data_IF_273660854499
#
_entry.id   IF_273660854499
#
_cell.length_a   1.000
_cell.length_b   1.000
_cell.length_c   1.000
_cell.angle_alpha   90.00
_cell.angle_beta   90.00
_cell.angle_gamma   90.00
#
_symmetry.space_group_name_H-M   'P 1'
#
loop_
_entity.id
_entity.type
_entity.pdbx_description
1 polymer ?
#
# COMPACT_ATOMS: atom_id res chain seq x y z
N UNK A 1 32.24 5.48 25.85
CA UNK A 1 30.67 5.29 26.14
C UNK A 1 30.62 7.11 26.56
N UNK A 2 29.13 7.07 26.14
CA UNK A 2 28.54 8.27 26.28
C UNK A 2 28.36 8.81 27.94
N UNK A 3 28.58 9.99 28.06
CA UNK A 3 28.60 10.89 29.06
C UNK A 3 26.64 10.38 29.60
N UNK A 4 26.82 10.53 31.47
CA UNK A 4 25.61 10.08 31.69
C UNK A 4 24.15 11.52 31.26
N UNK A 5 24.22 12.39 31.12
CA UNK A 5 23.08 12.90 30.16
C UNK A 5 22.48 13.10 29.02
N UNK A 6 24.04 12.56 28.19
CA UNK A 6 23.27 12.63 26.49
C UNK A 6 23.27 11.21 26.01
N UNK A 7 23.48 9.96 26.97
CA UNK A 7 22.67 9.01 26.63
C UNK A 7 21.64 9.12 26.97
N UNK A 8 20.57 9.70 27.96
CA UNK A 8 19.52 9.84 28.42
C UNK A 8 18.81 10.64 26.87
N UNK A 9 19.55 11.86 26.83
CA UNK A 9 19.28 12.79 25.25
C UNK A 9 18.84 11.96 24.63
N UNK A 10 19.55 11.46 24.00
CA UNK A 10 19.67 10.21 22.97
C UNK A 10 18.29 9.27 22.58
N UNK A 11 18.13 9.12 23.72
CA UNK A 11 17.14 7.97 24.18
C UNK A 11 15.58 8.12 24.02
N UNK A 12 16.10 9.41 24.77
CA UNK A 12 14.26 10.40 24.35
C UNK A 12 14.01 10.56 23.01
N UNK A 13 15.40 11.11 22.13
CA UNK A 13 15.11 11.78 21.06
C UNK A 13 14.95 10.46 20.35
N UNK A 14 14.87 9.59 20.27
CA UNK A 14 14.64 8.15 19.30
C UNK A 14 13.36 7.91 19.53
N UNK A 15 13.05 7.74 21.06
CA UNK A 15 11.29 7.72 21.46
C UNK A 15 10.87 8.45 21.26
N UNK A 16 10.93 9.74 20.70
CA UNK A 16 10.33 11.13 20.12
C UNK A 16 9.93 10.88 18.92
N UNK A 17 11.03 10.62 18.04
CA UNK A 17 11.00 10.42 16.76
C UNK A 17 10.05 9.39 16.31
N UNK A 18 9.97 7.77 16.63
CA UNK A 18 9.72 6.66 16.45
C UNK A 18 7.97 7.27 17.05
N UNK A 19 7.35 8.25 18.15
CA UNK A 19 6.13 8.18 18.34
C UNK A 19 5.83 9.05 17.14
N UNK A 20 6.35 9.88 16.61
CA UNK A 20 5.93 11.49 15.53
C UNK A 20 5.82 10.36 14.46
N UNK A 21 6.47 9.12 14.47
CA UNK A 21 6.18 8.35 12.77
C UNK A 21 4.78 7.60 13.53
N UNK A 22 4.63 6.90 14.16
CA UNK A 22 3.66 6.33 14.95
C UNK A 22 1.87 7.06 14.89
N UNK A 23 2.38 8.34 15.48
CA UNK A 23 1.36 9.25 15.71
C UNK A 23 0.83 9.38 14.19
N UNK A 24 1.79 9.90 13.45
CA UNK A 24 1.08 10.14 11.75
C UNK A 24 0.57 9.03 11.12
N UNK A 25 1.18 8.23 11.34
CA UNK A 25 0.67 6.43 10.29
C UNK A 25 -0.69 6.70 10.81
N UNK A 26 -1.21 6.58 12.41
CA UNK A 26 -2.34 6.26 12.86
C UNK A 26 -3.50 7.47 12.83
N UNK A 27 -3.01 8.50 12.51
CA UNK A 27 -3.91 9.62 11.87
C UNK A 27 -3.72 9.99 10.71
N UNK A 28 -2.87 9.23 9.64
CA UNK A 28 -3.47 8.69 8.23
C UNK A 28 -4.36 7.86 8.43
N UNK A 29 -4.40 6.61 8.70
CA UNK A 29 -5.27 5.38 8.78
C UNK A 29 -6.48 5.56 9.39
N UNK A 30 -6.33 6.79 10.11
CA UNK A 30 -8.28 7.08 10.20
C UNK A 30 -8.66 8.32 9.17
N UNK A 31 -7.86 8.95 9.13
CA UNK A 31 -8.24 10.38 8.06
C UNK A 31 -8.70 9.44 6.99
N UNK A 32 -7.98 8.47 6.59
CA UNK A 32 -8.46 7.67 4.97
C UNK A 32 -9.44 6.74 5.32
N UNK A 33 -9.30 6.13 6.67
CA UNK A 33 -10.66 5.48 6.64
C UNK A 33 -12.10 6.06 7.31
N UNK A 34 -11.92 7.66 7.90
CA UNK A 34 -12.74 8.33 7.54
C UNK A 34 -13.20 8.80 6.07
N UNK A 35 -12.61 9.07 4.88
CA UNK A 35 -12.99 9.64 3.98
C UNK A 35 -13.30 8.45 2.84
N UNK A 36 -12.90 7.45 2.92
CA UNK A 36 -12.53 6.64 2.03
C UNK A 36 -14.06 5.48 2.26
N UNK A 37 -14.45 5.09 4.10
CA UNK A 37 -15.26 4.14 3.93
C UNK A 37 -16.60 5.30 4.45
N UNK A 38 -16.33 6.52 5.48
CA UNK A 38 -17.18 7.01 6.53
C UNK A 38 -17.97 7.68 5.24
N UNK A 39 -17.33 8.61 4.94
CA UNK A 39 -18.24 9.68 4.31
C UNK A 39 -18.81 9.52 3.22
N UNK A 40 -18.28 8.08 2.48
CA UNK A 40 -19.16 8.10 1.19
C UNK A 40 -20.16 6.56 1.75
N UNK A 41 -20.58 6.11 2.85
CA UNK A 41 -21.58 5.22 2.99
C UNK A 41 -22.53 6.13 3.57
N UNK A 42 -22.34 6.84 4.21
CA UNK A 42 -22.60 7.80 5.45
C UNK A 42 -24.01 9.09 4.62
N UNK A 43 -23.14 9.98 3.51
CA UNK A 43 -23.10 11.30 3.01
C UNK A 43 -23.79 12.11 3.70
N UNK A 44 -22.94 12.39 5.17
CA UNK A 44 -22.62 13.48 6.15
C UNK A 44 -21.63 13.69 6.24
N UNK A 45 -21.17 14.95 5.37
CA UNK A 45 -20.61 16.07 5.90
C UNK A 45 -20.34 16.81 6.71
N UNK A 46 -21.22 16.51 8.04
CA UNK A 46 -20.86 17.76 8.99
C UNK A 46 -19.70 17.31 9.65
N UNK A 47 -18.29 18.55 9.74
CA UNK A 47 -17.41 18.81 9.94
C UNK A 47 -17.36 18.28 11.33
N UNK A 48 -18.14 18.36 12.87
CA UNK A 48 -17.92 17.94 14.42
C UNK A 48 -17.92 16.44 14.18
N UNK A 49 -18.99 15.75 13.24
CA UNK A 49 -19.24 14.35 13.18
C UNK A 49 -18.14 13.99 13.28
N UNK A 50 -17.53 14.51 11.63
CA UNK A 50 -16.41 13.41 10.86
C UNK A 50 -15.13 13.43 11.95
N UNK A 51 -15.19 14.87 12.85
CA UNK A 51 -13.53 15.11 14.12
C UNK A 51 -13.93 13.81 14.49
N UNK A 52 -15.26 13.58 15.34
CA UNK A 52 -15.66 13.00 16.11
C UNK A 52 -15.61 11.46 16.40
N UNK A 53 -15.42 10.59 14.75
CA UNK A 53 -15.91 9.33 14.14
C UNK A 53 -13.78 9.52 13.86
N UNK A 54 -13.42 10.10 12.86
CA UNK A 54 -11.84 9.88 13.29
C UNK A 54 -11.03 9.62 14.36
N UNK A 55 -11.30 10.66 15.55
CA UNK A 55 -11.10 10.06 17.41
C UNK A 55 -11.24 8.37 17.50
N UNK A 56 -12.42 7.89 16.86
CA UNK A 56 -12.87 6.72 17.73
C UNK A 56 -12.16 5.72 16.40
N UNK A 57 -11.93 6.29 14.97
CA UNK A 57 -11.21 5.62 14.34
C UNK A 57 -9.94 5.08 14.53
N UNK A 58 -9.04 6.41 15.18
CA UNK A 58 -7.80 6.90 16.10
C UNK A 58 -7.18 5.68 16.85
N UNK A 59 -8.58 5.43 17.74
CA UNK A 59 -8.59 4.68 19.09
C UNK A 59 -8.56 3.35 18.23
N UNK A 60 -9.46 3.01 17.45
CA UNK A 60 -9.52 1.62 16.52
C UNK A 60 -8.22 1.30 16.17
N UNK A 61 -8.01 1.74 15.48
CA UNK A 61 -6.63 1.82 15.08
C UNK A 61 -5.08 1.81 15.77
N UNK A 62 -5.40 2.07 17.04
CA UNK A 62 -4.17 2.03 17.92
C UNK A 62 -4.52 0.89 18.51
N UNK A 63 -5.55 0.47 18.71
CA UNK A 63 -5.85 -1.34 19.40
C UNK A 63 -5.14 -1.96 18.52
N UNK A 64 -5.99 -1.84 17.39
CA UNK A 64 -5.28 -3.01 16.23
C UNK A 64 -3.98 -2.93 15.90
N UNK A 65 -3.63 -1.88 16.27
CA UNK A 65 -1.70 -2.09 15.94
C UNK A 65 -1.17 -2.53 17.19
N UNK A 66 -2.10 -2.41 18.59
CA UNK A 66 -1.23 -2.99 19.66
C UNK A 66 -1.41 -4.83 19.46
N UNK A 67 -2.43 -4.95 19.44
CA UNK A 67 -3.05 -6.07 19.38
C UNK A 67 -2.10 -7.07 18.56
N UNK A 68 -1.74 -6.58 17.12
CA UNK A 68 -0.74 -6.81 16.15
C UNK A 68 0.50 -7.60 16.80
N UNK A 69 0.74 -6.27 17.55
CA UNK A 69 2.03 -6.08 18.16
C UNK A 69 2.28 -7.00 18.93
N UNK A 70 1.23 -7.24 19.71
CA UNK A 70 1.42 -8.50 20.89
C UNK A 70 1.52 -10.01 20.04
N UNK A 71 0.74 -9.89 19.29
CA UNK A 71 0.96 -11.37 18.34
C UNK A 71 1.32 -12.16 17.59
N UNK A 72 2.64 -10.89 16.79
CA UNK A 72 4.19 -10.75 16.44
C UNK A 72 5.56 -10.94 17.42
N UNK A 73 4.90 -11.21 18.66
CA UNK A 73 5.95 -11.40 19.56
C UNK A 73 6.88 -12.50 19.14
N UNK A 74 6.45 -12.97 19.08
CA UNK A 74 7.28 -14.66 18.84
C UNK A 74 8.11 -15.35 17.73
N UNK A 75 8.11 -14.63 16.73
CA UNK A 75 8.78 -15.33 15.62
C UNK A 75 9.99 -14.80 15.69
N UNK A 76 11.49 -15.09 15.33
CA UNK A 76 12.20 -15.36 15.35
C UNK A 76 12.91 -14.75 14.08
N UNK A 77 12.28 -14.01 13.26
CA UNK A 77 12.44 -13.75 11.84
C UNK A 77 12.98 -12.16 12.58
N UNK A 78 13.58 -11.44 11.99
CA UNK A 78 14.02 -10.14 11.71
C UNK A 78 12.71 -9.04 11.72
N UNK A 79 12.61 -8.65 12.45
CA UNK A 79 11.34 -7.46 12.48
C UNK A 79 11.06 -6.45 11.57
N UNK A 80 12.36 -6.11 11.35
CA UNK A 80 12.74 -5.42 9.95
C UNK A 80 12.65 -6.05 8.67
N UNK A 81 13.05 -7.27 8.61
CA UNK A 81 12.83 -7.77 6.77
C UNK A 81 11.32 -8.30 6.71
N UNK A 82 10.65 -8.67 7.96
CA UNK A 82 9.28 -8.76 7.93
C UNK A 82 8.24 -7.59 7.29
N UNK A 83 9.01 -6.31 8.27
CA UNK A 83 7.68 -5.16 7.96
C UNK A 83 8.25 -4.50 6.96
N UNK A 84 9.70 -4.45 6.16
CA UNK A 84 9.47 -4.02 4.87
C UNK A 84 8.94 -5.17 3.51
N UNK A 85 9.59 -6.32 4.02
CA UNK A 85 8.27 -7.50 3.09
C UNK A 85 7.48 -7.00 2.42
N UNK A 86 6.56 -6.82 3.70
CA UNK A 86 5.09 -6.85 3.21
C UNK A 86 5.26 -4.81 2.91
N UNK A 87 5.73 -3.96 3.38
CA UNK A 87 5.79 -2.69 2.67
C UNK A 87 6.53 -2.52 1.18
N UNK A 88 6.93 -3.53 0.50
CA UNK A 88 7.71 -3.29 -0.68
C UNK A 88 6.72 -4.27 -1.41
N UNK A 89 5.82 -5.19 -0.93
CA UNK A 89 4.35 -5.23 -2.32
C UNK A 89 3.96 -4.46 -2.14
N UNK A 90 3.43 -3.39 -1.06
CA UNK A 90 2.33 -2.45 -1.11
C UNK A 90 2.45 -1.52 -2.11
N UNK A 91 4.18 -0.76 -2.02
CA UNK A 91 5.07 0.23 -2.48
C UNK A 91 5.09 -0.13 -4.18
N UNK A 92 5.35 -0.71 -4.35
CA UNK A 92 5.71 -1.15 -5.06
C UNK A 92 4.26 -1.66 -6.81
N UNK A 93 3.20 -2.12 -5.87
CA UNK A 93 1.83 -1.97 -6.57
C UNK A 93 1.31 -0.31 -6.83
N UNK A 94 1.87 0.50 -5.72
CA UNK A 94 1.50 1.65 -5.61
C UNK A 94 2.45 2.39 -7.05
N UNK A 95 3.43 2.53 -6.83
CA UNK A 95 4.40 2.57 -8.12
C UNK A 95 4.61 2.20 -9.32
N UNK A 96 3.69 1.28 -9.43
CA UNK A 96 3.59 0.25 -10.38
C UNK A 96 2.07 1.05 -11.23
N UNK A 97 1.32 1.59 -10.31
CA UNK A 97 0.03 2.33 -11.16
C UNK A 97 -0.16 3.30 -11.32
N UNK A 98 1.05 4.31 -10.58
CA UNK A 98 1.68 5.36 -10.85
C UNK A 98 2.58 5.88 -11.58
N UNK A 99 3.17 5.08 -12.17
CA UNK A 99 3.99 4.51 -13.54
C UNK A 99 3.33 4.58 -14.52
N UNK A 100 2.31 3.77 -14.94
CA UNK A 100 0.83 3.32 -15.83
C UNK A 100 0.27 4.50 -15.88
N UNK A 101 -0.05 5.54 -14.70
CA UNK A 101 -1.29 6.28 -15.03
C UNK A 101 -0.31 7.91 -15.64
N UNK A 102 0.75 7.93 -15.31
CA UNK A 102 1.58 8.79 -15.53
C UNK A 102 2.24 8.78 -16.79
N UNK A 103 3.02 7.28 -17.64
CA UNK A 103 3.23 7.31 -18.58
C UNK A 103 2.51 6.74 -19.75
N UNK A 104 1.21 6.21 -19.42
CA UNK A 104 0.51 5.46 -20.53
C UNK A 104 -0.75 6.52 -20.55
N UNK A 105 -0.78 6.69 -21.48
CA UNK A 105 -2.07 8.12 -21.82
C UNK A 105 -3.18 7.39 -22.24
N UNK A 106 -3.68 5.81 -22.90
CA UNK A 106 -4.66 5.30 -22.56
C UNK A 106 -5.30 4.55 -21.71
N UNK A 107 -4.29 3.98 -20.41
CA UNK A 107 -5.10 3.81 -19.52
C UNK A 107 -5.89 4.52 -18.43
N UNK A 108 -7.33 3.60 -18.62
CA UNK A 108 -8.35 3.85 -18.10
C UNK A 108 -8.56 3.72 -16.55
N UNK A 109 -9.24 4.25 -16.16
CA UNK A 109 -9.95 3.74 -14.49
C UNK A 109 -9.87 2.41 -14.40
N UNK A 110 -10.66 1.55 -14.77
CA UNK A 110 -10.80 -0.01 -15.20
C UNK A 110 -9.27 -0.74 -15.17
N UNK A 111 -8.87 -0.39 -16.06
CA UNK A 111 -7.27 -0.96 -16.53
C UNK A 111 -6.50 -1.18 -14.94
N UNK A 112 -6.45 0.34 -14.53
CA UNK A 112 -5.78 0.67 -13.01
C UNK A 112 -6.77 -0.36 -11.82
N UNK A 113 -7.55 -0.61 -11.94
CA UNK A 113 -8.41 -1.24 -11.22
C UNK A 113 -8.02 -2.99 -11.23
N UNK A 114 -7.68 -3.57 -13.06
CA UNK A 114 -7.67 -4.24 -13.02
C UNK A 114 -6.11 -4.47 -12.55
N UNK A 115 -4.74 -4.34 -13.03
CA UNK A 115 -3.85 -3.84 -12.89
C UNK A 115 -3.51 -3.56 -11.19
N UNK A 116 -4.11 -3.53 -9.86
CA UNK A 116 -3.63 -3.68 -8.74
C UNK A 116 -4.16 -4.87 -7.87
N UNK A 117 -5.71 -5.03 -8.84
CA UNK A 117 -6.10 -6.40 -8.76
C UNK A 117 -4.94 -7.99 -8.96
N UNK A 118 -4.54 -7.20 -10.17
CA UNK A 118 -3.57 -8.74 -10.26
C UNK A 118 -2.12 -8.69 -10.24
N UNK A 119 -2.02 -7.24 -9.69
CA UNK A 119 -0.17 -7.12 -8.95
C UNK A 119 -0.36 -7.79 -7.78
N UNK A 120 -2.03 -7.83 -6.64
CA UNK A 120 -1.65 -8.08 -5.77
C UNK A 120 -2.02 -9.57 -5.55
N UNK A 121 -2.87 -10.08 -7.12
CA UNK A 121 -2.59 -11.65 -7.14
C UNK A 121 -1.32 -12.24 -7.22
N UNK A 122 -0.69 -11.64 -7.89
CA UNK A 122 0.31 -12.09 -8.41
C UNK A 122 1.88 -12.07 -7.29
N UNK A 123 1.83 -11.11 -6.56
CA UNK A 123 2.92 -10.62 -5.35
C UNK A 123 2.38 -11.16 -4.21
N UNK A 124 1.20 -11.62 -3.78
CA UNK A 124 0.85 -12.56 -2.97
C UNK A 124 1.58 -13.77 -2.69
N UNK A 125 1.87 -14.92 -3.41
CA UNK A 125 2.44 -16.37 -3.70
C UNK A 125 3.81 -15.90 -3.94
N UNK A 126 3.61 -14.70 -4.43
CA UNK A 126 5.66 -14.58 -4.61
C UNK A 126 6.30 -14.47 -2.71
N UNK A 127 5.75 -13.01 -2.34
CA UNK A 127 6.01 -13.50 -1.27
C UNK A 127 5.81 -14.11 0.13
N UNK A 128 4.62 -14.77 -0.67
CA UNK A 128 4.37 -16.37 0.57
C UNK A 128 5.45 -17.37 0.04
N UNK A 129 6.35 -17.27 -0.88
CA UNK A 129 7.33 -18.24 -1.11
C UNK A 129 6.88 -19.35 -2.21
N UNK A 130 6.05 -18.82 -3.20
CA UNK A 130 5.41 -20.08 -4.05
C UNK A 130 5.52 -19.37 -5.25
N UNK A 131 6.28 -19.71 -6.20
CA UNK A 131 7.44 -21.29 -6.07
C UNK A 131 8.46 -21.09 -5.12
N UNK A 132 8.90 -21.61 -4.55
CA UNK A 132 10.10 -21.75 -3.48
C UNK A 132 11.33 -21.89 -4.56
N UNK A 133 11.57 -22.45 -6.20
CA UNK A 133 11.98 -23.05 -6.47
C UNK A 133 12.66 -22.10 -7.81
N UNK A 134 12.18 -21.18 -7.68
CA UNK A 134 13.62 -19.63 -8.60
C UNK A 134 13.89 -18.23 -8.20
N UNK A 135 13.43 -18.29 -6.70
CA UNK A 135 14.33 -17.05 -6.07
C UNK A 135 14.87 -17.25 -4.56
N UNK A 136 15.44 -18.46 -4.27
CA UNK A 136 15.70 -19.08 -3.54
C UNK A 136 17.39 -18.43 -2.46
N UNK A 137 17.49 -17.35 -3.93
CA UNK A 137 18.87 -16.03 -3.96
C UNK A 137 18.61 -14.85 -3.79
N UNK A 138 17.37 -14.80 -3.83
CA UNK A 138 16.97 -12.83 -3.83
C UNK A 138 17.12 -12.41 -2.59
N UNK A 139 17.85 -11.48 -2.29
CA UNK A 139 18.26 -10.27 -1.08
C UNK A 139 16.82 -9.50 -1.46
N UNK A 140 16.54 -9.78 0.14
CA UNK A 140 15.25 -9.20 0.73
C UNK A 140 14.93 -7.73 -0.22
N UNK A 141 15.78 -6.72 -0.51
CA UNK A 141 15.61 -5.55 -1.42
C UNK A 141 15.03 -5.51 -3.08
N UNK A 142 14.82 -6.55 -3.32
CA UNK A 142 14.57 -7.35 -4.75
C UNK A 142 13.03 -7.39 -4.81
N UNK A 143 12.05 -7.36 -3.61
CA UNK A 143 10.89 -7.68 -3.47
C UNK A 143 10.68 -6.49 -4.41
N UNK A 144 10.90 -5.00 -3.63
CA UNK A 144 10.12 -4.08 -4.97
C UNK A 144 10.48 -4.01 -6.14
N UNK A 145 11.46 -3.90 -6.66
CA UNK A 145 11.47 -3.74 -8.43
C UNK A 145 10.95 -4.79 -9.04
N UNK A 146 10.73 -6.24 -8.56
CA UNK A 146 9.95 -7.09 -8.86
C UNK A 146 8.52 -6.62 -8.66
N UNK A 147 7.43 -6.77 -7.93
CA UNK A 147 6.45 -5.90 -7.82
C UNK A 147 6.44 -4.68 -8.69
N UNK A 148 6.84 -3.54 -8.66
CA UNK A 148 6.77 -2.47 -9.40
C UNK A 148 6.73 -3.03 -11.47
N UNK A 149 8.13 -4.06 -11.67
CA UNK A 149 7.74 -4.76 -12.87
C UNK A 149 6.71 -5.42 -13.15
N UNK A 150 6.21 -6.27 -12.42
CA UNK A 150 5.12 -6.84 -12.57
C UNK A 150 3.77 -5.97 -12.49
N UNK A 151 3.81 -5.32 -12.15
CA UNK A 151 2.41 -4.17 -11.95
C UNK A 151 2.31 -3.35 -13.31
N UNK A 152 3.73 -3.19 -13.98
CA UNK A 152 3.98 -2.34 -14.79
C UNK A 152 3.29 -3.64 -16.00
N UNK A 153 3.80 -4.46 -15.83
CA UNK A 153 3.63 -5.51 -16.86
C UNK A 153 2.32 -5.89 -16.98
N UNK A 154 2.18 -6.04 -16.68
CA UNK A 154 0.41 -6.67 -15.90
C UNK A 154 -0.13 -5.37 -16.67
N UNK A 155 -0.29 -4.42 -16.08
CA UNK A 155 -1.22 -2.86 -16.26
C UNK A 155 -0.84 -2.86 -18.08
N UNK A 156 0.42 -3.13 -18.55
CA UNK A 156 0.38 -2.68 -20.07
C UNK A 156 -0.23 -3.78 -21.05
N UNK A 157 -0.32 -4.68 -20.44
CA UNK A 157 -0.80 -6.28 -20.90
C UNK A 157 -2.52 -5.90 -20.68
N UNK A 158 -2.67 -5.38 -19.83
CA UNK A 158 -4.53 -5.41 -19.77
C UNK A 158 -4.64 -4.36 -20.85
N UNK A 159 -3.94 -2.88 -20.66
CA UNK A 159 -4.13 -1.55 -21.87
C UNK A 159 -4.10 -2.13 -22.93
N UNK A 160 -3.52 -3.12 -23.88
CA UNK A 160 -3.47 -4.00 -25.01
C UNK A 160 -4.65 -4.65 -25.38
N UNK A 161 -5.08 -5.27 -24.41
CA UNK A 161 -6.48 -5.82 -24.37
C UNK A 161 -7.69 -5.13 -24.48
N UNK A 162 -7.85 -4.23 -23.45
CA UNK A 162 -8.87 -3.38 -23.73
C UNK A 162 -8.78 -2.34 -24.74
N UNK A 163 -7.69 -1.93 -25.31
CA UNK A 163 -7.48 -1.16 -26.88
C UNK A 163 -8.06 -2.05 -28.03
N UNK A 164 -8.01 -3.70 -27.55
CA UNK A 164 -8.62 -4.48 -28.87
C UNK A 164 -10.21 -3.84 -29.23
N UNK A 165 -10.37 -3.43 -28.19
CA UNK A 165 -12.21 -3.75 -27.79
C UNK A 165 -12.85 -2.09 -28.47
N UNK A 166 -11.88 -0.97 -27.90
CA UNK A 166 -12.32 -0.08 -28.23
C UNK A 166 -12.35 0.62 -29.88
N UNK A 167 -11.44 -0.27 -30.85
CA UNK A 167 -11.67 0.33 -32.17
C UNK A 167 -12.60 -0.07 -32.94
N UNK A 168 -13.54 -1.00 -32.74
CA UNK A 168 -14.65 -1.77 -33.01
C UNK A 168 -16.05 -0.65 -32.82
N UNK A 169 -16.22 -0.23 -31.92
CA UNK A 169 -17.50 0.78 -32.01
C UNK A 169 -17.37 2.17 -32.13
N UNK A 170 -16.10 2.68 -32.45
CA UNK A 170 -16.17 3.90 -32.84
C UNK A 170 -16.20 4.17 -35.05
N UNK A 171 -16.50 3.17 -35.33
CA UNK A 171 -16.17 3.73 -37.17
C UNK A 171 -17.68 3.06 -37.55
N UNK A 172 -18.92 3.04 -36.72
CA UNK A 172 -20.28 2.58 -37.42
C UNK A 172 -21.67 4.02 -36.90
N UNK A 173 -21.01 5.22 -36.54
CA UNK A 173 -21.67 5.87 -35.73
C UNK A 173 -21.50 7.02 -36.73
N UNK A 174 -20.77 7.27 -37.78
CA UNK A 174 -20.88 8.73 -38.98
C UNK A 174 -21.12 7.99 -40.13
N UNK A 175 -22.34 7.47 -40.50
CA UNK A 175 -23.00 6.94 -41.51
C UNK A 175 -24.83 6.67 -40.93
N UNK A 176 -25.30 7.96 -41.02
CA UNK A 176 -26.97 8.56 -40.59
C UNK A 176 -26.70 9.78 -40.42
#
# INVERSE_FOLDING_TARGET
QLPAGLAGLVVAGILAAAMSSHASAVNSLASASTHDFYAPLTGRSEPTHLLWVGRWLTLLWTAVLVAGAVAFRSQNTPVVQLALSIASITYGGLLGTYLLGGFWAPARQRDVIAAIIASVLVMTPVVLGFPARLLSGLAWPWYVPLGTAVTVAVGMGSSLVTNGDGKTAGRNGDER
#
